data_IF_253848457194
#
_entry.id   IF_253848457194
#
_cell.length_a   1.000
_cell.length_b   1.000
_cell.length_c   1.000
_cell.angle_alpha   90.00
_cell.angle_beta   90.00
_cell.angle_gamma   90.00
#
_symmetry.space_group_name_H-M   'P 1'
#
loop_
_entity.id
_entity.type
_entity.pdbx_description
1 polymer ?
#
# COMPACT_ATOMS: atom_id res chain seq x y z
N UNK A 1 10.11 -38.88 -10.07
CA UNK A 1 9.95 -37.81 -10.22
C UNK A 1 8.29 -37.83 -9.27
N UNK A 2 8.42 -37.11 -8.40
CA UNK A 2 7.39 -36.69 -7.63
C UNK A 2 6.53 -35.64 -8.20
N UNK A 3 5.52 -35.75 -9.21
CA UNK A 3 4.83 -34.39 -9.13
C UNK A 3 4.03 -34.13 -8.53
N UNK A 4 4.69 -32.87 -7.94
CA UNK A 4 3.62 -31.92 -6.74
C UNK A 4 2.72 -31.14 -7.41
N UNK A 5 1.47 -32.02 -7.41
CA UNK A 5 0.23 -30.87 -7.33
C UNK A 5 0.23 -29.70 -6.41
N UNK A 6 -0.43 -28.49 -7.74
CA UNK A 6 -0.56 -27.45 -6.65
C UNK A 6 -1.12 -27.17 -5.55
N UNK A 7 -0.50 -26.74 -4.40
CA UNK A 7 -1.04 -26.06 -3.72
C UNK A 7 -2.80 -25.57 -3.86
N UNK A 8 -3.80 -25.95 -3.38
CA UNK A 8 -5.01 -25.29 -3.22
C UNK A 8 -5.31 -24.45 -2.47
N UNK A 9 -5.19 -22.84 -3.40
CA UNK A 9 -5.93 -21.67 -2.76
C UNK A 9 -7.37 -21.53 -2.39
N UNK A 10 -7.16 -20.56 -1.40
CA UNK A 10 -8.80 -20.94 -1.05
C UNK A 10 -9.44 -19.76 0.13
N UNK A 11 -9.79 -18.82 -0.69
CA UNK A 11 -10.12 -17.56 0.31
C UNK A 11 -11.73 -17.75 1.12
N UNK A 12 -11.39 -18.69 2.69
CA UNK A 12 -11.85 -19.40 3.08
C UNK A 12 -11.82 -19.15 4.47
N UNK A 13 -11.05 -18.61 5.18
CA UNK A 13 -10.62 -18.77 6.16
C UNK A 13 -11.58 -18.17 7.32
N UNK A 14 -12.28 -18.51 8.20
CA UNK A 14 -13.09 -17.95 9.04
C UNK A 14 -12.66 -16.43 9.48
N UNK A 15 -14.01 -15.30 9.74
CA UNK A 15 -13.39 -13.99 9.94
C UNK A 15 -12.79 -14.06 11.47
N UNK A 16 -11.97 -13.04 11.46
CA UNK A 16 -11.37 -13.11 13.19
C UNK A 16 -11.55 -11.26 12.85
N UNK A 17 -11.39 -10.88 14.24
CA UNK A 17 -11.44 -9.65 14.68
C UNK A 17 -10.22 -9.22 15.30
N UNK A 18 -9.25 -8.64 14.67
CA UNK A 18 -7.81 -8.00 15.14
C UNK A 18 -7.68 -6.62 15.63
N UNK A 19 -6.99 -6.85 16.59
CA UNK A 19 -7.18 -4.65 17.17
C UNK A 19 -5.73 -4.00 16.76
N UNK A 20 -5.73 -3.24 16.30
CA UNK A 20 -4.08 -2.54 16.14
C UNK A 20 -4.26 -1.42 16.19
N UNK A 21 -3.03 -0.37 16.88
CA UNK A 21 -2.75 0.93 17.25
C UNK A 21 -3.11 2.34 16.33
N UNK A 22 -3.00 1.35 15.13
CA UNK A 22 -3.19 2.00 13.88
C UNK A 22 -3.00 1.20 12.34
N UNK A 23 -3.38 2.25 10.95
CA UNK A 23 -3.46 1.61 9.89
C UNK A 23 -2.65 2.71 9.19
N UNK A 24 -1.41 1.71 8.22
CA UNK A 24 -1.01 2.68 7.42
C UNK A 24 -1.26 1.65 5.93
N UNK A 25 -1.70 2.23 4.95
CA UNK A 25 -2.62 1.87 3.84
C UNK A 25 -1.27 2.73 2.55
N UNK A 26 -0.75 1.46 2.05
CA UNK A 26 -0.59 1.99 0.43
C UNK A 26 -1.16 2.22 -0.47
N UNK A 27 -1.42 2.86 -1.50
CA UNK A 27 -2.19 3.49 -2.36
C UNK A 27 -2.24 2.58 -3.70
N UNK A 28 -1.59 2.81 -4.55
CA UNK A 28 -1.40 2.29 -5.50
C UNK A 28 -1.43 0.76 -5.77
N UNK A 29 -2.28 -0.15 -6.16
CA UNK A 29 -2.67 -1.35 -5.91
C UNK A 29 -3.78 -1.82 -4.92
N UNK A 30 -3.52 -0.94 -3.66
CA UNK A 30 -4.31 -1.23 -2.61
C UNK A 30 -5.49 -0.55 -2.25
N UNK A 31 -5.53 0.90 -2.61
CA UNK A 31 -6.76 1.64 -2.04
C UNK A 31 -7.52 2.10 -3.68
N UNK A 32 -6.25 1.99 -4.67
CA UNK A 32 -6.77 2.16 -5.95
C UNK A 32 -6.45 1.49 -7.14
N UNK A 33 -7.17 0.68 -8.21
CA UNK A 33 -6.09 0.12 -8.96
C UNK A 33 -5.73 1.45 -10.31
N UNK A 34 -4.90 1.40 -10.25
CA UNK A 34 -4.11 2.28 -11.43
C UNK A 34 -3.48 2.19 -12.23
N UNK A 35 -3.41 0.56 -12.62
CA UNK A 35 -2.27 0.32 -12.98
C UNK A 35 -2.29 0.08 -14.97
N UNK A 36 -3.61 0.60 -15.61
CA UNK A 36 -3.64 1.36 -16.81
C UNK A 36 -2.73 2.70 -16.88
N UNK A 37 -3.41 2.90 -16.21
CA UNK A 37 -2.32 4.84 -16.00
C UNK A 37 -0.81 4.78 -15.84
N UNK A 38 -0.73 3.93 -15.00
CA UNK A 38 0.66 3.53 -14.46
C UNK A 38 1.61 3.01 -15.76
N UNK A 39 0.76 2.04 -16.46
CA UNK A 39 1.48 1.89 -17.84
C UNK A 39 1.46 2.67 -18.96
N UNK A 40 0.35 3.40 -19.46
CA UNK A 40 0.45 4.76 -20.00
C UNK A 40 1.44 5.46 -19.78
N UNK A 41 1.84 5.66 -18.61
CA UNK A 41 3.21 6.88 -17.99
C UNK A 41 4.35 5.87 -18.36
N UNK A 42 4.53 4.90 -18.51
CA UNK A 42 5.65 4.14 -18.31
C UNK A 42 6.08 3.49 -19.89
N UNK A 43 4.76 3.49 -20.63
CA UNK A 43 5.28 3.61 -22.17
C UNK A 43 5.61 5.57 -22.23
N UNK A 44 5.03 6.43 -21.91
CA UNK A 44 5.48 7.88 -22.58
C UNK A 44 7.36 7.98 -21.65
N UNK A 45 7.58 7.73 -20.46
CA UNK A 45 8.57 7.79 -20.40
C UNK A 45 9.71 6.63 -20.84
N UNK A 46 9.70 5.41 -21.09
CA UNK A 46 9.90 4.77 -21.85
C UNK A 46 10.83 4.71 -23.44
N UNK A 47 9.45 5.67 -24.13
CA UNK A 47 10.03 6.20 -25.24
C UNK A 47 10.96 7.96 -25.16
N UNK A 48 10.76 8.47 -23.92
CA UNK A 48 11.86 9.51 -23.78
C UNK A 48 12.98 9.00 -23.48
N UNK A 49 13.41 8.07 -22.52
CA UNK A 49 14.45 7.39 -22.22
C UNK A 49 14.87 6.18 -23.05
N UNK A 50 14.34 6.07 -24.09
CA UNK A 50 14.59 5.21 -25.23
C UNK A 50 14.92 3.73 -24.67
N UNK A 51 13.92 3.13 -23.55
CA UNK A 51 13.48 2.26 -22.79
C UNK A 51 12.21 1.76 -22.98
N UNK A 52 12.60 0.15 -23.31
CA UNK A 52 11.54 -0.85 -23.84
C UNK A 52 10.49 -0.67 -22.43
N UNK A 53 9.19 -0.08 -22.31
CA UNK A 53 8.42 0.39 -21.02
C UNK A 53 7.95 -1.02 -20.88
N UNK A 54 8.28 -2.17 -21.07
CA UNK A 54 8.18 -3.82 -20.25
C UNK A 54 9.25 -3.99 -19.70
N UNK A 55 10.23 -3.25 -19.85
CA UNK A 55 11.76 -3.72 -18.96
C UNK A 55 11.49 -3.00 -18.08
N UNK A 56 10.98 -1.59 -17.65
CA UNK A 56 10.45 -0.74 -17.10
C UNK A 56 9.68 -1.37 -15.88
N UNK A 57 8.57 -1.83 -16.44
CA UNK A 57 7.58 -2.43 -15.38
C UNK A 57 7.72 -3.63 -14.85
N UNK A 58 8.57 -4.66 -15.22
CA UNK A 58 9.02 -5.57 -14.44
C UNK A 58 9.63 -5.31 -13.36
N UNK A 59 10.20 -3.98 -13.08
CA UNK A 59 11.24 -3.71 -11.82
C UNK A 59 10.50 -2.43 -11.33
N UNK A 60 9.62 -1.94 -11.64
CA UNK A 60 8.50 -0.88 -10.77
C UNK A 60 7.71 -0.89 -10.21
N UNK A 61 7.12 -2.00 -10.14
CA UNK A 61 5.75 -2.18 -9.01
C UNK A 61 6.25 -2.27 -7.61
N UNK A 62 5.29 -1.16 -6.77
CA UNK A 62 5.45 -1.04 -5.61
C UNK A 62 6.79 -0.36 -5.31
N UNK A 63 7.34 0.25 -5.91
CA UNK A 63 8.57 1.35 -6.49
C UNK A 63 8.28 2.61 -6.41
N UNK A 64 9.14 3.38 -6.03
CA UNK A 64 9.33 5.27 -6.30
C UNK A 64 9.78 5.01 -7.59
N UNK A 65 9.47 5.81 -8.63
CA UNK A 65 9.94 6.24 -10.18
C UNK A 65 11.17 6.58 -10.07
N UNK A 66 11.54 7.87 -9.20
CA UNK A 66 13.09 7.95 -8.80
C UNK A 66 13.86 7.02 -8.46
N UNK A 67 13.56 5.75 -8.21
CA UNK A 67 14.21 4.75 -8.03
C UNK A 67 14.97 4.04 -9.16
N UNK A 68 13.74 3.91 -10.17
CA UNK A 68 13.50 3.19 -11.36
C UNK A 68 14.39 4.07 -12.55
N UNK A 69 14.25 5.40 -12.87
CA UNK A 69 14.55 6.53 -13.25
C UNK A 69 16.47 6.28 -12.89
N UNK A 70 16.97 6.48 -11.59
CA UNK A 70 18.18 6.17 -10.81
C UNK A 70 18.91 4.86 -12.02
N UNK A 71 18.13 3.85 -12.23
CA UNK A 71 18.21 3.12 -12.72
C UNK A 71 19.09 2.85 -14.05
N UNK A 72 18.01 3.49 -14.63
CA UNK A 72 17.65 3.60 -16.21
C UNK A 72 18.21 4.61 -17.03
N UNK A 73 18.06 5.95 -16.61
CA UNK A 73 18.33 6.98 -16.46
C UNK A 73 18.42 8.24 -15.80
N UNK A 74 19.58 7.89 -15.12
CA UNK A 74 20.37 8.71 -13.81
C UNK A 74 20.80 9.60 -14.06
N UNK A 75 20.35 10.44 -14.84
CA UNK A 75 20.82 11.81 -15.20
C UNK A 75 19.45 12.36 -15.04
N UNK A 76 18.12 11.85 -15.35
CA UNK A 76 16.64 12.40 -15.12
C UNK A 76 16.00 12.00 -13.73
N UNK A 77 16.89 11.50 -12.89
CA UNK A 77 16.33 11.22 -11.63
C UNK A 77 16.67 11.89 -10.46
N UNK A 78 15.68 13.20 -11.02
CA UNK A 78 15.91 14.10 -10.05
C UNK A 78 13.85 14.25 -9.43
N UNK A 79 13.72 14.90 -7.90
CA UNK A 79 12.78 15.14 -7.65
C UNK A 79 11.18 16.07 -8.66
N UNK A 80 12.32 16.93 -9.31
CA UNK A 80 11.40 17.84 -10.21
C UNK A 80 11.03 17.50 -11.42
N UNK A 81 11.44 16.29 -11.62
CA UNK A 81 11.19 15.83 -13.12
C UNK A 81 9.83 14.52 -12.17
N UNK A 82 10.75 13.69 -11.53
CA UNK A 82 9.28 12.51 -11.15
C UNK A 82 8.27 13.64 -10.45
N UNK A 83 8.14 14.41 -9.67
CA UNK A 83 7.08 15.12 -9.52
C UNK A 83 6.47 15.99 -10.54
N UNK A 84 6.89 16.17 -11.64
CA UNK A 84 6.49 17.17 -12.84
C UNK A 84 5.40 15.59 -13.43
N UNK A 85 6.07 14.31 -13.99
CA UNK A 85 5.55 13.35 -15.03
C UNK A 85 4.61 12.15 -14.20
N UNK A 86 4.90 12.74 -12.82
CA UNK A 86 3.50 11.92 -11.67
C UNK A 86 2.55 12.12 -11.62
N UNK A 87 2.50 13.81 -11.74
CA UNK A 87 1.50 14.76 -11.05
C UNK A 87 1.02 14.84 -12.36
N UNK A 88 0.92 14.50 -13.22
CA UNK A 88 0.58 14.40 -14.96
C UNK A 88 0.04 12.88 -14.92
N UNK A 89 0.01 11.64 -14.20
CA UNK A 89 -1.05 10.46 -14.61
C UNK A 89 -2.54 10.80 -13.89
N UNK A 90 -2.45 11.76 -13.34
CA UNK A 90 -4.01 11.73 -12.68
C UNK A 90 -4.99 12.83 -13.34
N UNK A 91 -4.24 13.16 -14.18
CA UNK A 91 -4.72 14.62 -15.04
C UNK A 91 -4.94 13.81 -16.40
N UNK A 92 -4.40 12.88 -16.97
CA UNK A 92 -4.11 12.42 -18.33
C UNK A 92 -5.25 10.93 -18.22
N UNK A 93 -4.78 10.81 -17.05
CA UNK A 93 -5.05 9.50 -17.30
C UNK A 93 -6.21 8.70 -15.78
N UNK A 94 -6.97 10.25 -15.42
CA UNK A 94 -7.78 9.76 -14.11
C UNK A 94 -9.11 8.79 -14.44
N UNK A 95 -9.78 8.49 -15.55
CA UNK A 95 -10.79 7.60 -15.92
C UNK A 95 -9.91 6.24 -16.19
N UNK A 96 -8.58 5.79 -15.94
CA UNK A 96 -8.59 4.38 -15.67
C UNK A 96 -8.00 4.33 -14.67
N UNK A 97 -8.22 5.09 -13.50
CA UNK A 97 -7.59 4.51 -12.22
C UNK A 97 -9.71 3.99 -11.53
N UNK A 98 -9.30 3.09 -10.66
CA UNK A 98 -10.92 2.61 -9.99
C UNK A 98 -10.54 2.34 -8.61
N UNK A 99 -11.52 2.41 -7.57
CA UNK A 99 -11.31 2.40 -6.26
C UNK A 99 -10.95 0.37 -6.10
N UNK A 100 -10.19 0.07 -5.12
CA UNK A 100 -10.35 -1.07 -5.09
C UNK A 100 -11.51 -1.44 -4.16
N UNK A 101 -12.03 -3.10 -4.60
CA UNK A 101 -13.25 -3.03 -3.54
C UNK A 101 -13.24 -3.39 -2.08
N UNK A 102 -14.18 -2.24 -1.88
CA UNK A 102 -14.35 -1.70 -0.11
C UNK A 102 -13.25 -0.96 0.47
N UNK A 103 -12.45 -0.37 -0.05
CA UNK A 103 -11.49 0.65 0.15
C UNK A 103 -12.27 1.96 0.77
N UNK A 104 -13.07 2.46 -0.10
CA UNK A 104 -14.07 3.80 0.18
C UNK A 104 -14.75 3.42 1.61
N UNK A 105 -15.49 2.29 1.56
CA UNK A 105 -16.08 2.34 2.66
C UNK A 105 -15.24 2.09 4.07
N UNK A 106 -13.85 1.70 4.08
CA UNK A 106 -12.98 1.46 5.27
C UNK A 106 -12.74 3.02 5.65
N UNK A 107 -12.13 3.70 4.58
CA UNK A 107 -11.42 4.91 4.86
C UNK A 107 -12.65 5.59 5.77
N UNK A 108 -13.75 6.01 4.64
CA UNK A 108 -14.98 6.85 5.10
C UNK A 108 -15.26 6.42 6.68
N UNK A 109 -15.54 4.74 7.46
CA UNK A 109 -15.40 4.26 7.86
C UNK A 109 -14.45 5.22 9.24
N UNK A 110 -12.93 5.28 8.81
CA UNK A 110 -11.89 5.46 9.51
C UNK A 110 -12.20 6.97 9.86
N UNK A 111 -12.50 7.80 9.05
CA UNK A 111 -12.66 9.39 9.08
C UNK A 111 -14.04 9.56 10.22
N UNK A 112 -15.01 8.70 9.70
CA UNK A 112 -16.09 8.95 10.63
C UNK A 112 -15.83 9.14 12.34
N UNK A 113 -14.69 7.78 12.18
CA UNK A 113 -14.90 7.66 13.79
C UNK A 113 -13.62 8.13 14.64
N UNK A 114 -12.45 9.23 13.46
CA UNK A 114 -11.49 9.18 13.76
C UNK A 114 -10.37 8.67 14.31
N UNK A 115 -10.31 7.33 13.33
CA UNK A 115 -9.35 6.25 13.54
C UNK A 115 -8.14 6.97 13.26
N UNK A 116 -6.97 6.31 13.56
CA UNK A 116 -5.73 6.96 13.71
C UNK A 116 -5.11 5.43 12.39
N UNK A 117 -4.98 6.63 11.30
CA UNK A 117 -4.65 5.86 9.65
C UNK A 117 -3.68 7.08 9.02
N UNK A 118 -2.99 6.53 8.15
CA UNK A 118 -2.51 7.48 7.25
C UNK A 118 -2.28 6.86 6.10
N UNK A 119 -1.71 7.52 4.61
CA UNK A 119 -1.23 6.97 3.23
C UNK A 119 -0.21 6.88 3.37
N UNK A 120 0.94 5.56 3.00
CA UNK A 120 2.29 5.62 2.71
C UNK A 120 2.41 4.70 1.52
N UNK A 121 2.74 5.82 0.60
CA UNK A 121 2.78 5.19 -1.03
C UNK A 121 4.59 5.26 -1.19
N UNK A 122 4.77 5.17 -2.50
CA UNK A 122 5.64 4.79 -2.94
C UNK A 122 5.54 5.92 -4.51
N UNK A 123 4.42 6.80 -4.41
CA UNK A 123 4.31 8.12 -4.96
C UNK A 123 4.15 9.44 -4.60
N UNK A 124 4.73 10.24 -5.75
CA UNK A 124 5.02 11.82 -5.43
C UNK A 124 3.46 12.47 -4.69
N UNK A 125 4.09 13.65 -3.84
CA UNK A 125 3.13 14.19 -3.46
C UNK A 125 2.01 14.87 -4.44
N UNK A 126 2.10 14.96 -5.78
CA UNK A 126 1.40 15.33 -6.73
C UNK A 126 0.57 14.27 -7.55
N UNK A 127 1.32 13.19 -7.55
CA UNK A 127 0.46 12.22 -7.47
C UNK A 127 -0.64 11.42 -6.78
N UNK A 128 -0.23 11.06 -5.44
CA UNK A 128 -1.19 10.70 -4.39
C UNK A 128 -2.51 11.76 -4.18
N UNK A 129 -2.29 13.08 -4.20
CA UNK A 129 -3.11 14.44 -4.00
C UNK A 129 -3.97 14.37 -5.44
N UNK A 130 -3.52 13.91 -6.54
CA UNK A 130 -4.16 14.24 -7.43
C UNK A 130 -5.24 12.45 -8.36
N UNK A 131 -4.84 11.57 -7.52
CA UNK A 131 -5.60 10.21 -7.32
C UNK A 131 -6.86 10.40 -6.09
N UNK A 132 -6.40 11.15 -5.11
CA UNK A 132 -7.49 11.72 -4.12
C UNK A 132 -8.04 12.54 -4.50
N UNK A 133 -7.72 13.50 -5.35
CA UNK A 133 -8.83 14.26 -6.01
C UNK A 133 -9.72 13.76 -6.83
N UNK A 134 -9.06 13.30 -7.86
CA UNK A 134 -9.85 12.74 -9.17
C UNK A 134 -11.21 11.46 -8.50
N UNK A 135 -10.84 10.65 -8.04
CA UNK A 135 -11.65 9.40 -7.33
C UNK A 135 -12.22 10.61 -6.35
N UNK A 136 -12.11 11.30 -5.84
CA UNK A 136 -12.64 12.03 -4.30
C UNK A 136 -12.89 10.72 -3.23
N UNK A 137 -11.65 10.89 -3.12
CA UNK A 137 -11.31 9.68 -1.84
C UNK A 137 -11.28 10.69 -0.64
N UNK A 138 -11.80 9.60 1.01
CA UNK A 138 -11.21 10.33 1.89
C UNK A 138 -9.85 10.41 1.62
N UNK A 139 -9.54 12.20 2.20
CA UNK A 139 -7.90 12.35 2.96
C UNK A 139 -7.41 12.11 4.35
N UNK A 140 -6.04 11.47 4.63
CA UNK A 140 -6.00 11.28 5.72
C UNK A 140 -5.40 12.86 5.85
N UNK A 141 -5.16 12.78 7.71
CA UNK A 141 -4.66 14.30 8.64
C UNK A 141 -2.61 13.74 7.81
N UNK A 142 -2.47 12.97 7.59
CA UNK A 142 -0.81 12.44 7.55
C UNK A 142 -0.72 11.97 6.01
N UNK A 143 0.32 12.23 5.18
CA UNK A 143 0.84 11.21 3.70
C UNK A 143 2.24 11.10 3.94
N UNK A 144 2.69 10.06 3.87
CA UNK A 144 4.31 9.67 3.66
C UNK A 144 4.36 9.06 2.00
N UNK A 145 4.93 9.77 1.46
CA UNK A 145 5.16 10.10 0.18
C UNK A 145 6.72 9.62 -0.38
N UNK A 146 6.86 9.47 -1.84
CA UNK A 146 8.30 8.79 -2.19
C UNK A 146 9.04 9.73 -1.86
N UNK A 147 8.86 11.31 -2.13
CA UNK A 147 10.09 12.52 -1.27
C UNK A 147 10.48 12.62 0.27
N UNK A 148 9.33 12.00 1.04
CA UNK A 148 9.15 11.82 2.19
C UNK A 148 10.29 11.17 3.10
N UNK A 149 11.08 10.07 2.16
CA UNK A 149 12.21 9.48 3.05
C UNK A 149 13.29 9.59 1.67
N UNK A 150 14.70 8.82 2.21
CA UNK A 150 15.67 8.79 1.54
C UNK A 150 16.10 7.33 0.74
N UNK A 151 15.44 6.41 0.90
CA UNK A 151 14.97 4.83 0.49
C UNK A 151 13.62 4.31 0.62
N UNK A 152 13.39 3.90 -0.39
CA UNK A 152 12.16 3.15 -1.20
C UNK A 152 11.93 1.90 -1.11
N UNK A 153 10.55 1.55 -0.65
CA UNK A 153 10.35 0.04 -0.62
C UNK A 153 11.00 -0.84 -1.76
N UNK A 154 12.37 -1.81 -1.41
CA UNK A 154 11.24 -2.47 0.47
C UNK A 154 12.08 -2.23 1.49
N UNK A 155 13.17 -0.71 1.66
CA UNK A 155 13.15 -0.19 3.04
C UNK A 155 12.43 0.46 3.93
N UNK A 156 11.96 -0.23 5.31
CA UNK A 156 11.12 0.22 6.14
C UNK A 156 10.92 1.71 6.43
N UNK A 157 11.87 2.40 5.89
CA UNK A 157 11.65 4.08 6.68
C UNK A 157 10.34 4.51 6.21
N UNK A 158 9.77 4.27 5.23
CA UNK A 158 8.66 4.88 4.68
C UNK A 158 7.40 4.44 5.81
N UNK A 159 7.05 2.80 6.07
CA UNK A 159 6.56 2.59 7.31
C UNK A 159 6.96 3.16 8.46
N UNK A 160 7.98 3.15 9.02
CA UNK A 160 8.88 3.52 10.35
C UNK A 160 8.08 5.09 10.22
N UNK A 161 8.41 5.80 9.29
CA UNK A 161 7.59 7.53 9.47
C UNK A 161 6.15 7.59 9.31
N UNK A 162 5.43 6.45 8.69
CA UNK A 162 4.27 6.32 9.13
C UNK A 162 3.91 5.98 10.15
N UNK A 163 4.36 4.99 11.25
CA UNK A 163 4.30 5.32 12.40
C UNK A 163 4.60 5.88 13.64
N UNK A 164 5.19 6.59 13.29
CA UNK A 164 5.98 7.70 13.90
C UNK A 164 4.26 8.94 13.81
N UNK A 165 3.99 9.42 12.62
CA UNK A 165 3.33 9.96 12.44
C UNK A 165 2.08 10.23 12.67
N UNK A 166 1.48 8.34 13.57
CA UNK A 166 0.54 8.24 13.84
C UNK A 166 0.51 8.45 15.44
N UNK A 167 1.75 8.88 16.04
CA UNK A 167 2.37 9.06 17.40
C UNK A 167 2.44 7.43 17.85
N UNK A 168 2.28 6.53 17.32
CA UNK A 168 3.12 5.11 17.76
C UNK A 168 4.51 5.29 17.68
N UNK A 169 5.21 5.31 18.66
CA UNK A 169 6.24 5.40 19.06
C UNK A 169 6.96 4.11 19.51
N UNK A 170 7.75 3.65 19.41
CA UNK A 170 8.37 2.00 20.02
C UNK A 170 8.60 2.77 21.46
N UNK A 171 7.25 2.63 22.44
CA UNK A 171 7.73 2.72 23.45
C UNK A 171 7.85 1.37 24.44
N UNK A 172 9.03 1.48 25.70
CA UNK A 172 9.76 0.64 26.10
C UNK A 172 9.00 -0.65 26.73
N UNK A 173 7.87 -1.33 25.92
CA UNK A 173 7.59 -2.89 26.66
C UNK A 173 5.92 -3.18 26.35
N UNK A 174 5.46 -2.64 25.28
CA UNK A 174 4.32 -2.60 24.86
C UNK A 174 4.11 -3.11 22.97
N UNK A 175 4.02 -4.41 23.04
CA UNK A 175 3.86 -4.95 21.34
C UNK A 175 2.89 -3.57 20.45
N UNK A 176 3.12 -2.60 20.26
CA UNK A 176 2.41 -1.90 19.38
C UNK A 176 2.30 -2.50 18.21
N UNK A 177 1.04 -2.77 17.78
CA UNK A 177 0.88 -3.10 16.56
C UNK A 177 0.20 -2.30 15.58
N UNK A 178 0.29 -1.80 14.62
CA UNK A 178 0.10 -1.67 13.52
C UNK A 178 0.57 -2.23 12.67
N UNK A 179 -1.09 -2.30 11.28
CA UNK A 179 -1.33 -3.09 10.26
C UNK A 179 -0.69 -2.40 9.13
N UNK A 180 0.10 -2.80 8.33
CA UNK A 180 -0.08 -2.15 6.92
C UNK A 180 -0.51 -2.67 6.23
N UNK A 181 -1.77 -2.44 5.49
CA UNK A 181 -2.07 -3.06 4.19
C UNK A 181 -1.48 -2.87 2.68
N UNK A 182 -1.54 -3.69 1.81
CA UNK A 182 -0.13 -3.51 0.82
C UNK A 182 -0.60 -4.45 -0.52
N UNK A 183 -0.13 -4.33 -1.58
CA UNK A 183 -0.22 -5.57 -2.90
C UNK A 183 0.93 -6.13 -3.33
N UNK A 184 2.05 -5.26 -2.69
CA UNK A 184 3.47 -5.40 -3.61
C UNK A 184 4.02 -6.35 -2.55
N UNK A 185 5.13 -7.25 -3.26
CA UNK A 185 6.09 -8.09 -2.41
C UNK A 185 7.06 -6.90 -1.77
N UNK A 186 7.30 -5.70 -2.79
CA UNK A 186 8.28 -5.16 -2.21
C UNK A 186 7.61 -4.08 -0.47
N UNK A 187 6.38 -3.93 -0.70
CA UNK A 187 6.23 -2.89 0.63
C UNK A 187 5.42 -4.17 1.58
N UNK A 188 5.51 -5.62 0.88
CA UNK A 188 4.88 -6.50 2.27
C UNK A 188 6.53 -6.59 3.35
N UNK A 189 7.70 -6.61 2.34
CA UNK A 189 8.65 -6.57 2.86
C UNK A 189 9.21 -5.58 3.71
N UNK A 190 8.90 -4.15 3.12
CA UNK A 190 9.14 -2.76 3.89
C UNK A 190 7.75 -2.94 4.79
N UNK A 191 6.91 -3.36 5.28
CA UNK A 191 6.21 -3.23 6.26
C UNK A 191 6.48 -4.13 7.47
N UNK A 192 6.93 -5.62 7.08
CA UNK A 192 7.31 -6.52 8.33
C UNK A 192 9.04 -5.60 8.92
N UNK A 193 9.46 -5.70 7.80
CA UNK A 193 10.86 -5.00 8.16
C UNK A 193 11.05 -3.40 9.33
N UNK A 194 9.61 -2.75 8.95
CA UNK A 194 9.54 -1.66 10.05
C UNK A 194 8.58 -2.43 11.50
N UNK A 195 8.79 -3.62 11.63
CA UNK A 195 8.17 -4.32 12.73
C UNK A 195 6.41 -4.25 12.92
N UNK A 196 6.05 -4.16 11.97
CA UNK A 196 4.57 -4.19 11.54
C UNK A 196 4.23 -5.39 11.15
N UNK A 197 2.52 -5.92 11.55
CA UNK A 197 1.91 -6.74 10.84
C UNK A 197 1.44 -6.32 9.50
N UNK A 198 1.12 -7.18 8.68
CA UNK A 198 0.86 -6.93 7.06
C UNK A 198 -0.09 -7.99 6.31
N UNK A 199 -1.23 -7.17 6.18
CA UNK A 199 -2.66 -7.61 5.55
C UNK A 199 -2.11 -7.17 4.16
N UNK A 200 -1.97 -8.24 3.06
CA UNK A 200 -1.92 -8.39 1.58
C UNK A 200 -3.16 -8.39 0.84
N UNK A 201 -3.64 -7.77 -0.42
CA UNK A 201 -4.12 -7.93 -1.00
C UNK A 201 -3.77 -8.17 -2.28
N UNK A 202 -4.56 -9.00 -3.48
CA UNK A 202 -4.23 -9.55 -4.76
C UNK A 202 -4.84 -9.15 -5.68
N UNK A 203 -3.73 -7.59 -5.91
CA UNK A 203 -4.92 -6.77 -6.77
C UNK A 203 -3.89 -6.35 -7.83
N UNK A 204 -2.70 -6.30 -8.05
CA UNK A 204 -1.83 -6.23 -9.09
C UNK A 204 -0.61 -7.25 -9.11
N UNK A 205 -0.65 -8.24 -7.98
CA UNK A 205 0.02 -9.14 -7.43
C UNK A 205 -0.29 -10.26 -7.82
N UNK A 206 -0.12 -11.30 -8.07
CA UNK A 206 -0.69 -12.66 -8.04
C UNK A 206 -0.41 -13.26 -6.26
N UNK A 207 -1.27 -14.03 -5.84
CA UNK A 207 -1.51 -14.69 -4.64
C UNK A 207 -0.19 -15.54 -4.21
N UNK A 208 0.98 -16.35 -5.50
CA UNK A 208 2.01 -16.67 -5.05
C UNK A 208 2.94 -15.64 -5.09
N UNK A 209 2.87 -14.61 -5.90
CA UNK A 209 4.05 -13.46 -5.35
C UNK A 209 3.52 -12.99 -3.95
N UNK A 210 2.95 -12.36 -3.57
CA UNK A 210 2.00 -11.98 -2.43
C UNK A 210 2.66 -12.94 -0.87
N UNK A 211 2.21 -13.93 -1.57
CA UNK A 211 2.61 -15.20 -0.06
C UNK A 211 3.95 -15.02 0.05
N UNK A 212 5.04 -14.94 -1.51
CA UNK A 212 6.01 -15.45 -0.91
C UNK A 212 7.23 -14.23 -0.07
N UNK A 213 6.32 -13.15 0.15
CA UNK A 213 6.37 -12.10 0.41
C UNK A 213 5.99 -12.11 2.00
N UNK A 214 5.88 -13.26 2.70
CA UNK A 214 5.30 -13.69 4.66
C UNK A 214 4.36 -12.58 5.01
N UNK A 215 3.25 -12.34 4.11
CA UNK A 215 2.18 -11.25 4.97
C UNK A 215 1.81 -12.06 5.82
N UNK A 216 0.73 -11.74 7.06
CA UNK A 216 0.45 -11.95 8.13
C UNK A 216 -1.21 -12.44 7.75
N UNK A 217 -1.53 -11.83 6.51
CA UNK A 217 -2.91 -12.02 6.64
C UNK A 217 -2.66 -12.04 4.39
N UNK A 218 -3.84 -12.59 3.94
CA UNK A 218 -3.64 -12.64 2.36
C UNK A 218 -5.24 -12.41 2.22
N UNK A 219 -5.73 -11.31 1.28
CA UNK A 219 -7.11 -11.26 1.36
C UNK A 219 -6.84 -11.00 -0.32
N UNK A 220 -8.60 -11.18 -1.18
CA UNK A 220 -8.35 -10.82 -2.40
C UNK A 220 -8.54 -9.11 -2.35
N UNK A 221 -8.54 -8.48 -1.71
CA UNK A 221 -9.09 -6.95 -1.86
C UNK A 221 -9.80 -6.30 -0.42
N UNK A 222 -9.64 -5.10 -0.60
CA UNK A 222 -10.30 -4.31 1.25
C UNK A 222 -12.06 -4.45 0.94
N UNK A 223 -12.51 -5.88 0.38
CA UNK A 223 -13.76 -5.83 0.46
C UNK A 223 -14.35 -7.15 2.00
N UNK A 224 -12.95 -7.83 2.05
CA UNK A 224 -12.45 -8.55 2.91
C UNK A 224 -12.08 -8.09 4.22
N UNK A 225 -12.17 -6.53 4.41
CA UNK A 225 -12.11 -5.95 5.65
C UNK A 225 -12.68 -5.19 5.86
N UNK A 226 -13.61 -5.32 7.40
CA UNK A 226 -14.60 -3.93 7.83
C UNK A 226 -13.55 -3.94 9.33
N UNK A 227 -14.06 -2.43 9.23
CA UNK A 227 -13.75 -1.70 10.67
C UNK A 227 -15.38 -2.05 11.38
N UNK A 228 -14.47 -2.22 12.57
CA UNK A 228 -15.90 -3.00 13.84
C UNK A 228 -15.96 -2.32 15.03
N UNK A 229 -14.40 -1.31 15.17
CA UNK A 229 -14.98 -0.52 16.22
C UNK A 229 -13.96 0.53 16.28
N UNK A 230 -13.29 1.65 17.22
CA UNK A 230 -12.88 2.57 17.22
C UNK A 230 -12.90 3.09 19.28
N UNK A 231 -11.64 2.86 19.48
CA UNK A 231 -11.48 2.98 20.83
C UNK A 231 -10.91 4.44 20.85
N UNK A 232 -11.47 4.79 21.40
CA UNK A 232 -11.16 6.09 22.20
C UNK A 232 -9.58 5.74 22.93
N UNK A 233 -8.66 6.60 22.62
CA UNK A 233 -7.64 6.68 23.18
C UNK A 233 -7.39 7.61 24.75
N UNK A 234 -7.20 7.37 25.95
CA UNK A 234 -6.65 8.33 26.84
C UNK A 234 -6.90 9.71 26.98
N UNK A 235 -7.08 10.41 27.79
CA UNK A 235 -7.20 12.13 27.89
C UNK A 235 -6.37 12.66 26.78
N UNK A 236 -6.61 13.17 25.54
CA UNK A 236 -5.40 14.14 24.98
C UNK A 236 -5.78 13.95 23.73
N UNK A 237 -6.51 12.82 23.04
CA UNK A 237 -6.76 12.15 21.60
C UNK A 237 -5.72 11.50 21.28
N UNK A 238 -4.53 10.97 21.43
CA UNK A 238 -4.25 10.22 21.32
C UNK A 238 -4.06 8.84 21.47
N UNK A 239 -3.54 7.78 20.81
CA UNK A 239 -4.14 6.18 21.33
C UNK A 239 -5.16 5.94 20.91
N UNK A 240 -5.66 5.97 19.64
CA UNK A 240 -7.11 5.19 19.66
C UNK A 240 -6.80 3.40 19.08
N UNK A 241 -7.45 2.86 19.58
CA UNK A 241 -7.18 1.40 18.64
C UNK A 241 -8.24 1.47 17.70
N UNK A 242 -8.14 0.14 17.09
CA UNK A 242 -8.59 0.06 15.46
C UNK A 242 -9.10 -1.53 15.56
N UNK A 243 -10.30 -1.97 15.84
CA UNK A 243 -10.57 -3.03 15.44
C UNK A 243 -11.22 -3.52 14.27
N UNK A 244 -10.19 -4.35 13.41
CA UNK A 244 -10.79 -5.20 12.08
C UNK A 244 -11.37 -6.22 12.19
N UNK A 245 -12.25 -6.48 11.05
CA UNK A 245 -13.02 -7.76 11.15
C UNK A 245 -12.26 -7.79 9.69
N UNK A 246 -11.23 -9.22 9.58
CA UNK A 246 -10.46 -9.59 8.51
C UNK A 246 -11.35 -11.29 8.07
N UNK A 247 -12.19 -11.09 6.49
CA UNK A 247 -13.05 -12.49 6.39
C UNK A 247 -12.26 -12.92 5.30
N UNK A 248 -12.39 -14.10 4.56
CA UNK A 248 -12.21 -14.86 3.79
C UNK A 248 -10.86 -14.74 3.21
N UNK A 249 -9.90 -14.64 4.32
CA UNK A 249 -8.71 -14.51 4.51
C UNK A 249 -7.90 -15.78 3.91
N UNK A 250 -7.25 -16.04 2.71
CA UNK A 250 -6.53 -17.09 1.91
C UNK A 250 -5.67 -18.25 3.03
N UNK A 251 -6.64 -19.37 3.01
CA UNK A 251 -6.36 -20.71 2.91
C UNK A 251 -5.47 -21.33 2.08
N UNK A 252 -3.91 -21.82 2.24
CA UNK A 252 -3.10 -22.25 1.60
C UNK A 252 -3.61 -23.75 2.01
N UNK A 253 -4.17 -24.82 1.52
CA UNK A 253 -4.30 -26.43 1.67
C UNK A 253 -3.12 -26.91 1.28
N UNK A 254 -2.36 -27.33 2.35
CA UNK A 254 -1.37 -28.33 2.17
C UNK A 254 -1.56 -29.68 3.03
N UNK A 255 -1.66 -30.91 2.38
CA UNK A 255 -1.86 -32.02 2.82
C UNK A 255 -1.97 -32.22 3.77
#
# INVERSE_FOLDING_TARGET
MGSTEPAVLSYSAPPEEVTFDGLLFDMDGTIIDSTDAVVKHWETIGKEIGVDPKVILETSHGRRTIDTIRLLAPEKATWDYVRQTEGLLPKLYGDDAIEIPGARSLLEGLIAQSAPWTIVTSGSLPLVTGWLDVLRLPTPAHLVTAESVANGKPDPACYQLGRERLGVSSGDGEHHQVLVLEDSPAGIRAGKAAGCRVLAVVTSHTAEQVLAAEPDWVVRDLASVRLVRVEEGGQGGQGGRVTLEIRDALVVGGR
#
